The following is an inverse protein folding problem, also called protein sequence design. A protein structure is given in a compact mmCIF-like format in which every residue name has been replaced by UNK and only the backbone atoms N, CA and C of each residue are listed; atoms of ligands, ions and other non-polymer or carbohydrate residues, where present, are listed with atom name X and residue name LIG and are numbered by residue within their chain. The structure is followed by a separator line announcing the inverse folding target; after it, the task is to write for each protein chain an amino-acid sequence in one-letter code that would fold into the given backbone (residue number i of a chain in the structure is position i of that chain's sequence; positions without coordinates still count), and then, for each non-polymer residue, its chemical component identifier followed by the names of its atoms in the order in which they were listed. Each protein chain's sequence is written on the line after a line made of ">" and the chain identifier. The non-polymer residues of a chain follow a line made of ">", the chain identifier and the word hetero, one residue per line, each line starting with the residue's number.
data_IF_337526242342
#
_entry.id   IF_337526242342
#
_cell.length_a   1.000
_cell.length_b   1.000
_cell.length_c   1.000
_cell.angle_alpha   90.00
_cell.angle_beta   90.00
_cell.angle_gamma   90.00
#
_symmetry.space_group_name_H-M   'P 1'
#
loop_
_entity.id
_entity.type
_entity.pdbx_description
1 polymer ?
#
# COMPACT_ATOMS: atom_id res chain seq x y z
N UNK A 1 -2.09 15.72 35.20
CA UNK A 1 -1.00 15.01 33.74
C UNK A 1 -1.68 15.32 33.05
N UNK A 2 -1.81 15.37 31.48
CA UNK A 2 -2.72 15.30 30.23
C UNK A 2 -1.68 13.68 30.08
N UNK A 3 -2.95 13.12 29.67
CA UNK A 3 -2.47 11.20 28.92
C UNK A 3 -2.26 11.89 27.58
N UNK A 4 -0.84 12.01 27.25
CA UNK A 4 -0.42 11.30 25.74
C UNK A 4 -1.13 10.17 25.49
N UNK A 5 -2.28 10.60 24.67
CA UNK A 5 -3.12 9.78 24.09
C UNK A 5 -2.10 9.42 22.52
N UNK A 6 -0.89 8.11 22.88
CA UNK A 6 -0.16 7.49 21.86
C UNK A 6 -1.37 7.00 20.60
N UNK A 7 -0.87 8.72 19.40
CA UNK A 7 -2.10 8.24 18.73
C UNK A 7 -1.40 7.33 17.70
N UNK A 8 -2.03 6.13 18.11
CA UNK A 8 -1.88 4.59 17.07
C UNK A 8 -1.31 4.94 15.15
N UNK A 9 -0.22 4.40 15.14
CA UNK A 9 0.36 5.02 13.46
C UNK A 9 -0.82 4.19 12.75
N UNK A 10 -1.09 5.52 11.73
CA UNK A 10 -2.23 5.32 11.06
C UNK A 10 -1.30 5.56 9.48
N UNK A 11 -1.73 4.87 8.42
CA UNK A 11 -1.45 5.28 6.80
C UNK A 11 -2.47 5.18 6.25
N UNK A 12 -2.61 6.17 5.22
CA UNK A 12 -3.33 6.25 4.36
C UNK A 12 -3.22 5.80 3.73
N UNK A 13 -4.11 5.87 2.12
CA UNK A 13 -3.94 5.07 1.02
C UNK A 13 -4.71 5.72 -0.33
N UNK A 14 -4.23 5.83 -1.12
CA UNK A 14 -4.87 6.98 -1.77
C UNK A 14 -4.60 6.63 -3.70
N UNK A 15 -5.35 6.45 -4.55
CA UNK A 15 -4.95 6.28 -5.77
C UNK A 15 -5.69 7.73 -6.71
N UNK A 16 -4.92 7.99 -7.50
CA UNK A 16 -4.85 8.99 -8.38
C UNK A 16 -5.97 9.23 -9.31
N UNK A 17 -5.76 7.81 -9.83
CA UNK A 17 -6.94 7.56 -11.27
C UNK A 17 -6.90 8.86 -11.90
N UNK A 18 -7.76 9.11 -12.72
CA UNK A 18 -8.00 10.06 -13.48
C UNK A 18 -8.89 11.14 -13.11
N UNK A 19 -8.53 11.68 -12.04
CA UNK A 19 -8.88 12.65 -11.33
C UNK A 19 -8.42 14.08 -11.81
N UNK A 20 -8.78 15.16 -11.29
CA UNK A 20 -8.10 16.33 -11.34
C UNK A 20 -7.17 16.59 -10.55
N UNK A 21 -5.99 17.45 -10.14
CA UNK A 21 -5.63 18.02 -9.02
C UNK A 21 -6.20 18.61 -8.41
N UNK A 22 -6.96 19.55 -8.76
CA UNK A 22 -7.73 20.15 -7.44
C UNK A 22 -8.51 18.98 -6.51
N UNK A 23 -9.53 17.65 -7.38
CA UNK A 23 -10.27 16.78 -6.45
C UNK A 23 -8.88 15.64 -5.72
N UNK A 24 -7.86 15.46 -6.21
CA UNK A 24 -6.77 15.01 -5.65
C UNK A 24 -5.89 15.79 -4.33
N UNK A 25 -5.97 17.34 -4.40
CA UNK A 25 -5.80 18.01 -3.55
C UNK A 25 -6.66 17.74 -2.31
N UNK A 26 -8.39 17.88 -2.73
CA UNK A 26 -9.12 17.96 -1.69
C UNK A 26 -8.96 17.34 -0.88
N UNK A 27 -9.06 15.92 -1.71
CA UNK A 27 -8.98 14.43 -1.03
C UNK A 27 -7.49 14.18 0.27
N UNK A 28 -6.67 15.05 -0.56
CA UNK A 28 -5.66 15.34 0.98
C UNK A 28 -5.62 15.77 1.73
N UNK A 29 -6.51 17.23 1.70
CA UNK A 29 -7.02 18.49 2.43
C UNK A 29 -7.89 17.76 3.68
N UNK A 30 -8.73 16.67 3.25
CA UNK A 30 -9.81 16.05 3.82
C UNK A 30 -9.17 15.38 4.67
N UNK A 31 -8.42 14.71 4.67
CA UNK A 31 -7.96 13.80 5.55
C UNK A 31 -6.47 14.04 6.18
N UNK A 32 -6.08 15.57 5.63
CA UNK A 32 -5.15 15.87 6.30
C UNK A 32 -4.03 15.61 6.42
N UNK A 33 -3.20 14.72 5.11
CA UNK A 33 -2.30 14.88 4.54
C UNK A 33 -1.35 15.43 4.49
N UNK A 34 -0.26 14.90 5.27
CA UNK A 34 1.06 16.35 5.22
C UNK A 34 2.07 15.75 4.30
N UNK A 35 2.49 14.17 4.08
CA UNK A 35 3.18 13.46 3.02
C UNK A 35 2.22 13.04 2.10
N UNK A 36 2.63 12.60 0.94
CA UNK A 36 2.39 11.54 -0.37
C UNK A 36 3.67 10.78 -0.36
N UNK A 37 3.25 9.41 -0.47
CA UNK A 37 4.40 8.65 -0.80
C UNK A 37 4.13 7.62 -1.96
N UNK A 38 4.95 8.05 -3.04
CA UNK A 38 4.83 7.23 -4.46
C UNK A 38 5.16 6.38 -4.30
N UNK A 39 4.56 4.74 -4.87
CA UNK A 39 4.72 3.77 -4.79
C UNK A 39 4.93 3.32 -6.06
N UNK A 40 4.69 3.81 -7.18
CA UNK A 40 4.46 3.43 -8.42
C UNK A 40 6.03 3.31 -9.11
N UNK A 41 5.91 2.35 -9.62
CA UNK A 41 7.16 1.89 -10.39
C UNK A 41 7.76 2.91 -11.04
N UNK A 42 7.24 3.89 -11.81
CA UNK A 42 7.83 4.60 -12.71
C UNK A 42 6.09 5.49 -12.65
N UNK A 43 6.14 6.71 -12.35
CA UNK A 43 5.51 7.69 -11.85
C UNK A 43 5.47 8.75 -13.16
N UNK A 44 4.65 8.15 -14.27
CA UNK A 44 4.91 9.02 -15.70
C UNK A 44 3.54 8.08 -15.81
N UNK A 45 2.46 9.44 -16.70
CA UNK A 45 1.00 9.34 -17.22
C UNK A 45 0.92 9.64 -18.54
N UNK A 46 0.50 9.46 -19.67
CA UNK A 46 0.38 10.48 -20.55
C UNK A 46 -0.60 10.82 -20.48
N UNK A 47 -2.00 10.38 -20.17
CA UNK A 47 -3.32 10.54 -20.11
C UNK A 47 -3.72 11.37 -18.67
N UNK A 48 -2.54 11.59 -18.16
CA UNK A 48 -2.75 12.07 -16.53
C UNK A 48 -1.09 12.88 -16.09
N UNK A 49 -0.79 13.79 -17.11
CA UNK A 49 0.22 14.40 -17.13
C UNK A 49 0.25 14.64 -15.31
N UNK A 50 -0.18 15.73 -15.36
CA UNK A 50 -0.36 15.90 -13.67
C UNK A 50 -0.20 15.02 -12.53
N UNK A 51 0.01 13.89 -12.63
CA UNK A 51 0.65 13.40 -11.89
C UNK A 51 2.22 12.92 -12.65
N UNK A 52 2.57 13.25 -12.98
CA UNK A 52 3.93 13.04 -13.14
C UNK A 52 5.05 13.36 -12.57
N UNK A 53 5.95 12.78 -12.32
CA UNK A 53 6.84 12.83 -10.97
C UNK A 53 7.17 14.76 -10.43
N UNK A 54 7.95 15.29 -11.71
CA UNK A 54 7.90 16.32 -11.46
C UNK A 54 7.04 17.25 -11.46
N UNK A 55 5.75 17.28 -11.98
CA UNK A 55 5.08 18.45 -11.96
C UNK A 55 4.19 17.50 -10.73
N UNK A 56 3.85 16.55 -10.01
CA UNK A 56 3.28 16.30 -8.91
C UNK A 56 4.03 16.77 -7.84
N UNK A 57 5.24 16.68 -7.31
CA UNK A 57 6.29 16.68 -7.01
C UNK A 57 6.45 18.60 -6.56
N UNK A 58 5.97 19.78 -7.46
CA UNK A 58 6.22 20.63 -7.32
C UNK A 58 5.00 21.23 -7.46
N UNK A 59 3.87 20.77 -7.00
CA UNK A 59 2.20 21.13 -6.98
C UNK A 59 2.09 20.34 -5.23
N UNK A 60 2.75 19.57 -4.96
CA UNK A 60 2.31 19.23 -3.76
C UNK A 60 3.38 20.10 -2.74
N UNK A 61 4.43 20.44 -3.13
CA UNK A 61 5.34 21.25 -2.54
C UNK A 61 4.75 22.69 -2.25
N UNK A 62 3.76 23.23 -3.55
CA UNK A 62 3.24 24.53 -3.28
C UNK A 62 2.29 24.54 -2.22
N UNK A 63 1.35 22.82 -2.14
CA UNK A 63 0.99 22.92 -1.34
C UNK A 63 0.70 22.47 0.24
N UNK A 64 1.88 23.25 0.13
CA UNK A 64 2.92 21.82 1.37
C UNK A 64 2.49 21.06 2.26
N UNK A 65 2.40 19.75 0.95
CA UNK A 65 2.44 18.67 0.94
C UNK A 65 4.25 18.53 0.95
N UNK A 66 4.37 17.17 1.78
CA UNK A 66 5.78 16.77 1.34
C UNK A 66 5.40 15.25 0.07
N UNK A 67 6.45 15.34 -0.68
CA UNK A 67 6.40 14.27 -1.59
C UNK A 67 7.83 13.62 -1.31
N UNK A 68 7.62 12.11 -1.73
CA UNK A 68 8.72 11.28 -1.29
C UNK A 68 8.19 9.92 -2.55
N UNK A 69 9.21 9.64 -3.70
CA UNK A 69 9.37 8.23 -4.67
C UNK A 69 9.77 6.99 -3.89
N UNK A 70 8.79 5.96 -3.45
CA UNK A 70 9.74 5.21 -2.74
C UNK A 70 9.51 3.78 -3.88
N UNK A 71 10.29 4.10 -5.20
CA UNK A 71 10.23 2.96 -6.10
C UNK A 71 10.24 1.78 -5.45
N UNK A 72 11.26 1.16 -4.78
CA UNK A 72 11.42 -0.32 -3.64
C UNK A 72 9.99 -0.98 -3.67
N UNK A 73 8.94 -0.03 -3.70
CA UNK A 73 7.84 -0.59 -3.48
C UNK A 73 7.00 -0.28 -4.84
N UNK A 74 7.58 -0.60 -5.64
CA UNK A 74 6.70 -0.50 -7.11
C UNK A 74 6.33 -1.40 -7.43
N UNK A 75 4.96 -2.02 -8.10
CA UNK A 75 3.77 -2.86 -8.32
C UNK A 75 4.66 -3.78 -9.52
N UNK A 76 5.65 -3.27 -10.45
CA UNK A 76 5.88 -3.88 -11.87
C UNK A 76 6.64 -5.40 -11.28
N UNK A 77 5.96 -6.20 -11.10
CA UNK A 77 7.24 -7.52 -10.76
C UNK A 77 6.54 -8.78 -11.79
N UNK A 78 7.28 -9.52 -11.65
CA UNK A 78 7.35 -10.68 -12.45
C UNK A 78 7.06 -11.86 -11.47
N UNK A 79 5.97 -12.79 -11.26
CA UNK A 79 5.77 -14.04 -10.87
C UNK A 79 6.98 -15.06 -10.66
N UNK A 80 7.24 -16.11 -10.14
CA UNK A 80 8.02 -16.86 -9.73
C UNK A 80 7.95 -18.28 -10.37
N UNK A 81 7.97 -19.31 -10.72
CA UNK A 81 7.59 -20.09 -11.16
C UNK A 81 7.27 -21.46 -10.51
N UNK A 82 7.86 -21.25 -9.11
CA UNK A 82 7.82 -21.28 -7.49
C UNK A 82 6.80 -20.97 -6.86
N UNK A 83 5.77 -19.91 -7.11
CA UNK A 83 5.41 -18.87 -6.23
C UNK A 83 4.41 -19.74 -5.47
N UNK A 84 4.63 -19.64 -4.36
CA UNK A 84 3.61 -19.93 -2.98
C UNK A 84 2.22 -19.23 -2.98
N UNK A 85 2.17 -18.19 -3.89
CA UNK A 85 1.01 -16.81 -3.75
C UNK A 85 -0.07 -17.58 -4.87
N UNK A 86 -0.21 -18.11 -5.46
CA UNK A 86 -1.18 -19.23 -6.16
C UNK A 86 -2.68 -18.69 -6.08
N UNK A 87 -2.83 -18.36 -4.47
CA UNK A 87 -4.16 -17.50 -4.84
C UNK A 87 -4.65 -16.22 -5.55
N UNK A 88 -3.46 -16.19 -5.88
CA UNK A 88 -3.72 -14.78 -7.33
C UNK A 88 -3.69 -15.36 -8.62
N UNK A 89 -4.89 -15.50 -9.24
CA UNK A 89 -4.52 -15.61 -10.81
C UNK A 89 -4.21 -14.46 -11.59
N UNK A 90 -4.09 -13.26 -10.80
CA UNK A 90 -3.58 -11.83 -11.24
C UNK A 90 -1.89 -12.63 -11.42
N UNK A 91 -1.20 -12.73 -12.97
CA UNK A 91 -0.06 -12.30 -12.32
C UNK A 91 1.16 -11.49 -11.81
N UNK A 92 0.63 -10.35 -11.87
CA UNK A 92 1.16 -9.14 -11.49
C UNK A 92 1.21 -9.08 -10.17
N UNK A 93 -0.36 -9.70 -9.21
CA UNK A 93 -0.44 -9.52 -8.03
C UNK A 93 0.25 -10.81 -7.22
N UNK A 94 0.38 -11.84 -8.29
CA UNK A 94 1.32 -12.97 -7.81
C UNK A 94 2.90 -12.34 -7.60
N UNK A 95 3.53 -11.69 -8.44
CA UNK A 95 4.74 -11.25 -8.47
C UNK A 95 4.92 -10.34 -7.62
N UNK A 96 3.96 -9.47 -6.91
CA UNK A 96 3.84 -8.46 -6.15
C UNK A 96 4.17 -9.14 -4.85
N UNK A 97 3.13 -10.46 -4.61
CA UNK A 97 3.09 -11.28 -3.46
C UNK A 97 4.56 -12.00 -3.25
N UNK A 98 5.33 -12.04 -4.51
CA UNK A 98 6.55 -13.21 -4.01
C UNK A 98 7.83 -12.25 -3.46
N UNK A 99 7.79 -10.46 -4.21
CA UNK A 99 8.65 -9.53 -4.33
C UNK A 99 8.53 -9.57 -2.66
N UNK A 100 7.21 -9.68 -1.78
CA UNK A 100 7.27 -9.26 -0.54
C UNK A 100 7.82 -9.90 0.19
N UNK A 101 8.62 -11.17 -0.53
CA UNK A 101 9.24 -11.94 0.62
C UNK A 101 10.74 -11.44 0.87
N UNK A 102 11.39 -10.38 -0.35
CA UNK A 102 12.38 -10.17 -0.13
C UNK A 102 13.24 -9.06 0.75
N UNK A 103 14.39 -9.27 0.38
CA UNK A 103 14.99 -7.95 1.54
C UNK A 103 14.63 -6.42 1.20
N UNK A 104 14.63 -6.49 -0.37
CA UNK A 104 14.20 -5.02 -1.00
C UNK A 104 13.11 -4.25 -0.60
N UNK A 105 12.01 -5.51 -0.54
CA UNK A 105 10.82 -4.97 -0.18
C UNK A 105 10.95 -4.47 1.28
N UNK A 106 11.29 -5.30 2.39
CA UNK A 106 11.13 -4.74 3.87
C UNK A 106 11.94 -3.76 3.93
N UNK A 107 13.30 -3.22 3.11
CA UNK A 107 13.57 -2.17 3.70
C UNK A 107 13.03 -1.28 2.90
N UNK A 108 12.27 -1.21 1.61
CA UNK A 108 10.93 -0.40 1.53
C UNK A 108 10.46 -0.07 2.47
N UNK A 109 9.60 -1.06 2.93
CA UNK A 109 8.59 -0.94 3.99
C UNK A 109 8.63 -0.62 5.11
N UNK A 110 9.85 -0.66 5.49
CA UNK A 110 10.24 -0.42 6.58
C UNK A 110 10.62 1.38 6.74
N UNK A 111 11.34 2.11 5.47
CA UNK A 111 11.32 3.26 5.06
C UNK A 111 10.19 4.19 4.96
N UNK A 112 8.66 3.63 4.73
CA UNK A 112 7.46 3.84 4.63
C UNK A 112 7.07 3.90 5.94
N UNK A 113 7.21 2.89 6.54
CA UNK A 113 6.77 2.97 8.13
C UNK A 113 7.28 4.47 9.18
N UNK A 114 8.70 4.49 8.62
CA UNK A 114 9.79 5.36 9.36
C UNK A 114 9.56 7.00 8.57
N UNK A 115 8.78 6.92 7.73
CA UNK A 115 8.10 8.36 7.12
C UNK A 115 6.70 8.67 7.60
N UNK A 116 5.58 7.31 7.66
CA UNK A 116 4.42 7.58 8.07
C UNK A 116 5.04 7.93 9.74
N UNK A 117 5.99 7.36 10.08
CA UNK A 117 5.89 8.21 11.88
C UNK A 117 6.43 9.53 12.22
N UNK A 118 6.70 9.69 10.71
CA UNK A 118 7.19 11.40 11.32
C UNK A 118 6.16 12.63 10.94
N UNK A 119 4.93 11.85 9.74
CA UNK A 119 3.92 13.22 9.68
C UNK A 119 2.80 11.94 8.46
N UNK A 120 1.97 12.59 9.05
CA UNK A 120 0.45 11.80 8.61
C UNK A 120 0.33 11.47 7.08
N UNK A 121 0.94 10.69 6.43
CA UNK A 121 1.04 9.87 5.33
C UNK A 121 0.07 9.05 4.61
N UNK A 122 0.28 9.67 2.83
CA UNK A 122 -0.63 8.96 2.13
C UNK A 122 0.39 8.12 1.09
N UNK A 123 0.05 6.78 1.43
CA UNK A 123 0.66 5.91 -0.12
C UNK A 123 -0.32 6.16 -1.12
N UNK A 124 0.50 6.09 -2.64
CA UNK A 124 0.07 7.01 -3.33
C UNK A 124 0.26 5.76 -4.80
N UNK A 125 -0.75 5.23 -5.34
CA UNK A 125 -0.94 4.75 -6.92
C UNK A 125 -1.64 5.24 -7.67
N UNK A 126 -1.33 4.62 -9.28
CA UNK A 126 -2.34 5.24 -10.45
C UNK A 126 -3.91 4.42 -10.13
N UNK A 127 -3.98 3.73 -9.50
CA UNK A 127 -5.13 2.70 -9.89
C UNK A 127 -6.48 3.38 -8.39
N UNK A 128 -7.88 3.52 -8.97
CA UNK A 128 -8.07 4.44 -8.12
C UNK A 128 -8.62 3.94 -7.17
N UNK A 129 -9.44 2.09 -7.34
CA UNK A 129 -9.63 1.54 -5.97
C UNK A 129 -8.59 0.63 -5.52
N UNK A 130 -8.26 0.51 -4.07
CA UNK A 130 -7.66 -0.47 -3.50
C UNK A 130 -7.01 -1.82 -4.04
N UNK A 131 -8.18 -2.29 -3.97
CA UNK A 131 -8.18 -3.95 -4.13
C UNK A 131 -7.98 -4.46 -5.66
N UNK A 132 -7.68 -3.27 -6.63
CA UNK A 132 -7.27 -3.34 -8.03
C UNK A 132 -5.92 -2.88 -8.26
N UNK A 133 -5.64 -2.97 -6.95
CA UNK A 133 -3.75 -2.12 -6.87
C UNK A 133 -3.07 -2.94 -5.83
N UNK A 134 -1.59 -3.09 -5.95
CA UNK A 134 -0.56 -3.72 -5.40
C UNK A 134 -0.40 -2.96 -3.84
N UNK A 135 -0.79 -1.52 -4.06
CA UNK A 135 -1.40 -0.74 -2.37
C UNK A 135 -1.97 -1.54 -1.15
N UNK A 136 -2.41 -2.49 -2.21
CA UNK A 136 -3.28 -3.27 -0.99
C UNK A 136 -2.57 -4.57 -0.20
N UNK A 137 -1.72 -5.25 -0.91
CA UNK A 137 -0.68 -5.87 -0.56
C UNK A 137 0.33 -5.35 0.22
N UNK A 138 0.37 -4.17 0.02
CA UNK A 138 1.33 -3.34 1.47
C UNK A 138 0.58 -2.76 2.50
N UNK A 139 -0.87 -2.85 2.28
CA UNK A 139 -1.57 -2.40 3.46
C UNK A 139 -1.94 -3.71 4.68
N UNK A 140 -2.02 -5.01 3.36
CA UNK A 140 -1.80 -5.96 4.56
C UNK A 140 -0.49 -6.38 5.45
N UNK A 141 0.63 -6.11 4.56
CA UNK A 141 1.94 -6.25 5.18
C UNK A 141 1.86 -5.07 6.14
N UNK A 142 1.46 -3.52 6.19
CA UNK A 142 1.44 -2.65 7.05
C UNK A 142 0.17 -3.74 8.05
N UNK A 143 -0.92 -3.92 8.20
CA UNK A 143 -1.77 -4.27 8.85
C UNK A 143 -1.36 -5.44 9.69
N UNK A 144 -0.58 -6.55 9.25
CA UNK A 144 0.17 -7.42 10.18
C UNK A 144 1.25 -7.04 10.70
N UNK A 145 1.75 -6.01 10.78
CA UNK A 145 2.67 -5.22 11.44
C UNK A 145 1.66 -4.66 12.83
N UNK A 146 0.59 -4.61 12.62
CA UNK A 146 -0.81 -3.70 13.72
C UNK A 146 -0.58 -2.61 13.64
N UNK A 147 -0.20 -2.00 12.36
CA UNK A 147 -0.43 -0.25 11.72
C UNK A 147 -1.63 -0.33 10.95
N UNK A 148 -2.68 0.49 11.59
CA UNK A 148 -4.01 0.39 10.92
C UNK A 148 -3.30 1.40 9.72
N UNK A 149 -4.72 0.79 8.49
CA UNK A 149 -4.82 1.40 7.38
C UNK A 149 -5.80 1.70 6.74
N UNK A 150 -6.38 3.37 5.94
CA UNK A 150 -7.32 3.65 6.02
C UNK A 150 -7.45 3.93 4.28
N UNK A 151 -8.29 3.21 3.36
CA UNK A 151 -8.16 3.83 2.17
C UNK A 151 -9.38 4.64 1.87
N UNK A 152 -8.54 5.73 1.29
CA UNK A 152 -9.19 6.77 0.39
C UNK A 152 -10.35 6.52 -0.73
N UNK A 153 -11.53 6.79 0.08
CA UNK A 153 -12.78 6.13 -1.18
C UNK A 153 -12.95 7.43 -1.82
N UNK A 154 -13.24 8.66 -1.00
CA UNK A 154 -13.85 10.32 -1.17
C UNK A 154 -13.48 10.80 -0.21
N UNK A 155 -13.69 12.52 -0.32
CA UNK A 155 -13.60 12.95 0.74
C UNK A 155 -14.82 12.76 2.15
N UNK A 156 -15.50 12.07 1.80
CA UNK A 156 -16.57 11.80 3.16
C UNK A 156 -16.20 10.41 3.75
N UNK A 157 -15.29 9.83 3.23
CA UNK A 157 -15.33 7.88 2.94
C UNK A 157 -14.07 7.90 3.36
N UNK A 158 -13.40 7.00 4.24
CA UNK A 158 -12.16 6.24 4.31
C UNK A 158 -12.52 5.07 4.62
N UNK A 159 -12.15 3.87 4.38
CA UNK A 159 -12.46 2.38 4.84
C UNK A 159 -11.57 1.77 5.15
N UNK A 160 -10.91 1.45 6.69
CA UNK A 160 -10.51 0.69 7.08
C UNK A 160 -9.83 -0.63 6.66
N UNK A 161 -8.88 -0.60 6.24
CA UNK A 161 -8.44 -2.21 5.16
C UNK A 161 -8.05 -3.09 6.19
N UNK A 162 -8.74 -4.21 5.41
CA UNK A 162 -8.84 -5.32 6.14
C UNK A 162 -7.84 -6.53 4.99
N UNK A 163 -7.13 -7.41 5.76
CA UNK A 163 -6.59 -8.41 4.87
C UNK A 163 -7.38 -9.18 4.17
N UNK A 164 -6.57 -9.28 3.04
CA UNK A 164 -7.18 -9.93 1.69
C UNK A 164 -7.85 -11.53 2.41
N UNK A 165 -8.90 -11.73 2.35
CA UNK A 165 -9.28 -12.98 2.44
C UNK A 165 -8.41 -14.46 2.41
N UNK A 166 -8.15 -14.57 1.77
CA UNK A 166 -7.09 -15.60 1.34
C UNK A 166 -5.42 -15.36 2.00
N UNK A 167 -5.38 -14.19 2.43
CA UNK A 167 -3.66 -13.84 3.12
C UNK A 167 -3.60 -15.07 4.02
N UNK A 168 -2.37 -15.56 4.57
CA UNK A 168 -1.77 -16.14 5.46
C UNK A 168 -0.73 -15.50 6.25
N UNK A 169 -0.86 -15.17 7.40
CA UNK A 169 0.15 -14.63 7.86
C UNK A 169 0.57 -15.33 9.39
N UNK A 170 2.39 -15.45 9.12
CA UNK A 170 2.84 -16.06 10.34
C UNK A 170 3.93 -14.87 10.14
N UNK A 171 4.08 -14.63 11.67
CA UNK A 171 4.67 -13.26 12.22
C UNK A 171 4.53 -12.35 11.41
N UNK A 172 4.87 -11.74 10.44
CA UNK A 172 5.53 -10.36 9.76
C UNK A 172 5.55 -10.82 7.76
N UNK A 173 5.40 -12.55 7.68
CA UNK A 173 5.34 -12.08 6.78
C UNK A 173 3.79 -12.84 6.28
N UNK A 174 3.84 -12.72 4.91
CA UNK A 174 2.39 -12.43 4.76
C UNK A 174 2.25 -13.62 2.68
N UNK A 175 1.68 -14.81 3.18
CA UNK A 175 1.60 -15.50 1.68
C UNK A 175 0.19 -15.41 1.55
N UNK A 176 -0.37 -15.74 -0.07
CA UNK A 176 -1.62 -16.54 -0.26
C UNK A 176 -1.46 -17.51 -1.18
N UNK A 177 -1.41 -18.69 -0.50
CA UNK A 177 -1.69 -19.73 -1.38
C UNK A 177 -2.80 -19.93 -1.70
N UNK A 178 -3.04 -20.88 -2.52
CA UNK A 178 -4.36 -21.32 -2.99
C UNK A 178 -5.33 -22.19 -2.06
N UNK A 179 -6.31 -22.57 -2.43
CA UNK A 179 -7.14 -23.20 -1.35
C UNK A 179 -7.13 -24.77 -0.97
N UNK A 180 -6.09 -25.49 -2.32
CA UNK A 180 -5.60 -26.77 -2.00
C UNK A 180 -4.41 -26.30 -1.26
N UNK A 181 -3.69 -25.75 -1.12
CA UNK A 181 -2.44 -25.78 -0.14
C UNK A 181 -3.03 -25.48 1.14
N UNK A 182 -3.93 -24.60 1.40
CA UNK A 182 -4.51 -24.07 2.70
C UNK A 182 -4.80 -25.51 3.35
N UNK A 183 -6.01 -26.18 2.43
CA UNK A 183 -6.34 -27.47 3.09
C UNK A 183 -5.59 -28.25 4.05
N UNK A 184 -4.48 -28.79 2.86
CA UNK A 184 -2.99 -29.53 3.34
C UNK A 184 -2.24 -28.88 4.98
N UNK A 185 -2.12 -27.95 4.68
CA UNK A 185 -1.38 -27.07 5.93
C UNK A 185 -2.36 -27.01 7.22
N UNK A 186 -3.62 -26.40 7.24
CA UNK A 186 -4.53 -26.72 8.43
C UNK A 186 -4.48 -28.59 8.65
N UNK A 187 -4.31 -29.32 7.80
CA UNK A 187 -4.31 -30.72 8.29
C UNK A 187 -3.22 -31.57 8.76
N UNK A 188 -2.00 -30.43 9.04
CA UNK A 188 -0.60 -30.72 9.24
C UNK A 188 -1.01 -30.36 10.34
N UNK A 189 -1.37 -29.34 11.38
CA UNK A 189 -0.96 -29.18 12.39
C UNK A 189 -2.75 -29.34 13.02
N UNK A 190 -3.38 -30.17 12.63
CA UNK A 190 -4.09 -31.04 13.54
C UNK A 190 -3.39 -32.42 13.65
N UNK A 191 -2.35 -32.78 13.77
CA UNK A 191 -1.32 -34.16 13.65
C UNK A 191 -0.40 -34.00 15.14
N UNK A 192 -0.04 -33.12 15.22
CA UNK A 192 0.52 -32.68 16.12
C UNK A 192 -0.12 -32.03 17.62
#
# INVERSE_FOLDING_TARGET
>A
MRKIKTEMLAVLTIGHSTRTWEDFLDLLRAYRVKRVIDIRSIPRSRHNPQFNLETLSKKLRAARVGYVHLRKLGGLRHARRDSPNMGWRNASFRGFADYMQTFEFEAGLHRLIKLAGQKRSAIMCAEAVPWRCHRSLIADALTARGIQVDDIMNVKRSQVHSLIPFACVEGHRITYPDQASRRRAGRATKRN
#
